data_IF_434384812099
#
_entry.id   IF_434384812099
#
_cell.length_a   1.000
_cell.length_b   1.000
_cell.length_c   1.000
_cell.angle_alpha   90.00
_cell.angle_beta   90.00
_cell.angle_gamma   90.00
#
_symmetry.space_group_name_H-M   'P 1'
#
loop_
_entity.id
_entity.type
_entity.pdbx_description
1 polymer ?
#
# COMPACT_ATOMS: atom_id res chain seq x y z
N UNK A 1 15.34 4.03 -8.00
CA UNK A 1 16.30 3.58 -8.93
C UNK A 1 15.47 2.85 -10.13
N UNK A 2 15.56 2.69 -11.02
CA UNK A 2 15.21 1.93 -11.97
C UNK A 2 16.11 0.81 -12.31
N UNK A 3 15.71 -0.50 -12.07
CA UNK A 3 17.05 -1.37 -12.29
C UNK A 3 16.68 -2.18 -13.11
N UNK A 4 17.72 -2.05 -14.39
CA UNK A 4 17.37 -2.70 -15.32
C UNK A 4 18.26 -4.08 -15.29
N UNK A 5 17.61 -5.30 -15.71
CA UNK A 5 18.38 -6.89 -16.25
C UNK A 5 19.50 -6.83 -17.18
N UNK A 6 20.89 -7.00 -16.81
CA UNK A 6 21.82 -7.35 -17.61
C UNK A 6 21.93 -8.91 -18.11
N UNK A 7 22.46 -8.75 -19.21
CA UNK A 7 22.53 -10.51 -20.07
C UNK A 7 22.40 -11.75 -18.84
N UNK A 8 22.91 -11.03 -17.70
CA UNK A 8 22.76 -12.46 -16.74
C UNK A 8 22.33 -12.63 -15.75
N UNK A 9 21.42 -11.86 -15.90
CA UNK A 9 19.89 -11.44 -14.90
C UNK A 9 20.47 -10.61 -13.39
N UNK A 10 21.37 -10.19 -13.40
CA UNK A 10 21.82 -9.10 -12.59
C UNK A 10 21.30 -7.87 -12.49
N UNK A 11 21.11 -7.28 -11.90
CA UNK A 11 20.10 -6.11 -11.47
C UNK A 11 21.02 -5.07 -12.00
N UNK A 12 21.14 -3.88 -12.68
CA UNK A 12 21.88 -2.87 -13.00
C UNK A 12 21.47 -1.79 -12.68
N UNK A 13 21.95 -0.43 -12.37
CA UNK A 13 21.35 0.49 -12.19
C UNK A 13 20.75 0.97 -13.50
N UNK A 14 19.69 1.17 -13.76
CA UNK A 14 19.07 2.00 -14.91
C UNK A 14 19.19 3.43 -15.14
N UNK A 15 19.60 3.66 -16.39
CA UNK A 15 20.40 5.29 -16.30
C UNK A 15 18.65 6.06 -17.37
N UNK A 16 17.80 6.14 -16.46
CA UNK A 16 16.31 6.88 -16.59
C UNK A 16 17.34 8.27 -16.21
N UNK A 17 17.59 9.11 -17.19
CA UNK A 17 17.98 10.28 -16.86
C UNK A 17 16.46 11.26 -16.82
N UNK A 18 16.10 11.16 -15.57
CA UNK A 18 14.52 12.03 -15.08
C UNK A 18 15.60 13.20 -14.46
N UNK A 19 14.78 14.24 -14.96
CA UNK A 19 14.61 15.54 -15.70
C UNK A 19 13.19 16.23 -14.86
N UNK A 20 12.70 17.41 -14.01
CA UNK A 20 11.83 18.15 -13.58
C UNK A 20 12.41 19.44 -14.03
N UNK A 21 11.66 20.18 -14.48
CA UNK A 21 11.67 21.46 -15.74
C UNK A 21 13.00 21.24 -15.98
N UNK A 22 13.72 20.48 -16.90
CA UNK A 22 14.95 20.76 -17.34
C UNK A 22 16.27 20.70 -16.16
N UNK A 23 15.56 20.25 -14.90
CA UNK A 23 17.02 20.15 -14.07
C UNK A 23 16.27 18.63 -13.42
N UNK A 24 18.04 18.11 -14.01
CA UNK A 24 17.95 16.62 -13.63
C UNK A 24 17.68 16.01 -12.03
N UNK A 25 17.16 14.84 -11.74
CA UNK A 25 16.68 14.21 -10.71
C UNK A 25 18.09 13.38 -10.38
N UNK A 26 18.46 14.03 -8.72
CA UNK A 26 19.52 13.04 -8.71
C UNK A 26 18.95 11.15 -8.70
N UNK A 27 20.14 10.29 -8.94
CA UNK A 27 20.17 9.04 -8.32
C UNK A 27 20.26 8.56 -7.22
N UNK A 28 19.17 8.03 -6.27
CA UNK A 28 18.98 8.07 -4.70
C UNK A 28 19.92 6.25 -5.32
N UNK A 29 21.40 5.97 -4.25
CA UNK A 29 21.79 5.25 -4.06
C UNK A 29 20.67 4.29 -3.23
N UNK A 30 21.34 2.62 -3.28
CA UNK A 30 20.60 1.62 -2.44
C UNK A 30 20.96 1.97 -1.08
N UNK A 31 21.70 2.50 -0.52
CA UNK A 31 21.69 2.85 1.15
C UNK A 31 21.38 4.58 1.06
N UNK A 32 20.79 5.10 0.13
CA UNK A 32 20.41 6.59 0.20
C UNK A 32 18.81 6.65 0.38
N UNK A 33 18.27 7.72 1.44
CA UNK A 33 16.58 7.91 1.96
C UNK A 33 16.53 8.80 1.63
N UNK A 34 14.95 9.47 1.01
CA UNK A 34 14.80 10.55 1.22
C UNK A 34 13.51 10.76 2.09
N UNK A 35 13.36 11.83 3.25
CA UNK A 35 12.25 12.17 3.14
C UNK A 35 10.88 13.25 2.80
N UNK A 36 9.84 12.74 2.28
CA UNK A 36 8.95 13.91 2.20
C UNK A 36 7.44 13.24 2.78
N UNK A 37 7.17 14.96 2.92
CA UNK A 37 6.13 14.84 3.95
C UNK A 37 6.20 14.47 5.53
N UNK A 38 7.16 14.49 5.93
CA UNK A 38 7.82 13.44 7.31
C UNK A 38 7.82 12.04 6.70
N UNK A 39 7.51 11.45 5.68
CA UNK A 39 7.35 10.10 5.36
C UNK A 39 8.93 9.74 4.78
N UNK A 40 9.36 8.79 5.27
CA UNK A 40 10.85 8.26 4.75
C UNK A 40 10.51 7.45 4.02
N UNK A 41 10.90 7.40 2.38
CA UNK A 41 11.16 6.28 1.37
C UNK A 41 12.70 6.38 0.87
N UNK A 42 12.48 4.98 1.11
CA UNK A 42 13.91 4.14 1.42
C UNK A 42 13.49 3.04 0.99
N UNK A 43 14.57 2.15 0.34
CA UNK A 43 14.92 0.84 -0.42
C UNK A 43 14.95 -0.07 1.12
N UNK A 44 15.29 0.46 2.64
CA UNK A 44 15.03 -0.26 3.53
C UNK A 44 13.99 -0.25 4.56
N UNK A 45 13.33 -1.03 3.94
CA UNK A 45 11.86 -1.11 4.33
C UNK A 45 12.41 -1.20 5.93
N UNK A 46 13.19 -1.72 6.55
CA UNK A 46 13.25 -2.66 8.10
C UNK A 46 13.98 -1.50 9.05
N UNK A 47 14.71 -0.27 8.73
CA UNK A 47 15.26 0.69 9.16
C UNK A 47 14.06 1.90 9.43
N UNK A 48 12.97 2.05 8.52
CA UNK A 48 12.26 3.39 9.05
C UNK A 48 10.67 3.33 9.23
N UNK A 49 10.35 1.86 9.61
CA UNK A 49 9.22 1.64 9.85
C UNK A 49 8.25 2.43 11.23
N UNK A 50 9.50 3.51 11.53
CA UNK A 50 8.66 4.06 13.15
C UNK A 50 7.36 5.11 12.72
N UNK A 51 7.38 5.99 11.37
CA UNK A 51 6.51 7.29 11.40
C UNK A 51 4.82 6.80 11.86
N UNK A 52 4.42 5.22 11.03
CA UNK A 52 3.08 5.30 11.41
C UNK A 52 2.10 5.29 12.50
N UNK A 53 3.15 4.54 13.97
CA UNK A 53 2.73 4.54 14.79
C UNK A 53 2.48 5.46 15.52
N UNK A 54 2.86 6.70 15.66
CA UNK A 54 2.79 7.75 15.94
C UNK A 54 1.56 8.58 15.16
N UNK A 55 1.29 8.59 14.05
CA UNK A 55 0.50 8.77 13.09
C UNK A 55 -0.94 8.62 13.78
N UNK A 56 -1.19 7.07 13.40
CA UNK A 56 -1.85 6.06 14.14
C UNK A 56 -2.64 6.70 15.72
N UNK A 57 -1.54 7.04 16.69
CA UNK A 57 -2.11 7.17 17.61
C UNK A 57 -2.70 9.11 17.66
N UNK A 58 -2.23 9.62 17.05
CA UNK A 58 -2.73 11.27 16.68
C UNK A 58 -4.16 10.95 16.40
N UNK A 59 -4.13 10.00 15.29
CA UNK A 59 -5.20 9.64 14.73
C UNK A 59 -6.43 8.90 15.70
N UNK A 60 -6.14 8.32 16.72
CA UNK A 60 -7.17 7.88 17.73
C UNK A 60 -7.36 8.75 18.75
N UNK A 61 -5.94 9.82 19.11
CA UNK A 61 -6.44 10.89 19.87
C UNK A 61 -7.62 11.94 19.03
N UNK A 62 -7.39 12.53 17.59
CA UNK A 62 -8.50 12.97 17.10
C UNK A 62 -9.78 12.48 17.13
N UNK A 63 -10.12 10.98 16.75
CA UNK A 63 -11.14 10.49 16.83
C UNK A 63 -11.96 10.07 17.74
N UNK A 64 -11.13 10.39 19.28
CA UNK A 64 -11.53 10.18 20.55
C UNK A 64 -11.99 11.91 20.88
N UNK A 65 -11.82 12.86 20.35
CA UNK A 65 -11.77 13.89 20.67
C UNK A 65 -13.39 14.24 19.69
N UNK A 66 -13.26 13.96 18.69
CA UNK A 66 -14.47 13.67 17.94
C UNK A 66 -15.21 13.17 18.61
N UNK A 67 -15.27 11.85 18.67
CA UNK A 67 -16.69 11.64 19.65
C UNK A 67 -16.98 12.22 21.28
N UNK A 68 -16.06 13.03 21.60
CA UNK A 68 -16.36 13.86 22.43
C UNK A 68 -16.78 15.36 22.64
N UNK A 69 -16.91 15.71 20.80
CA UNK A 69 -16.61 17.00 20.33
C UNK A 69 -18.88 17.45 21.02
N UNK A 70 -19.76 17.11 21.43
CA UNK A 70 -20.75 16.98 21.45
C UNK A 70 -21.97 17.07 20.02
N UNK A 71 -20.50 16.96 18.87
CA UNK A 71 -21.76 16.54 17.67
C UNK A 71 -22.69 15.15 17.46
N UNK A 72 -23.71 15.30 16.72
CA UNK A 72 -24.70 14.32 16.61
C UNK A 72 -23.70 13.28 15.90
N UNK A 73 -25.02 12.33 16.13
CA UNK A 73 -23.93 10.92 15.76
C UNK A 73 -23.70 10.35 14.69
N UNK A 74 -24.31 11.08 13.74
CA UNK A 74 -23.89 11.15 12.20
C UNK A 74 -23.45 12.04 11.33
N UNK A 75 -23.25 13.31 12.30
CA UNK A 75 -21.53 14.02 11.72
C UNK A 75 -21.02 13.30 11.97
N UNK A 76 -20.55 13.04 13.15
CA UNK A 76 -19.26 11.94 13.49
C UNK A 76 -18.53 11.20 12.47
N UNK A 77 -20.01 10.19 12.52
CA UNK A 77 -19.43 8.90 11.16
C UNK A 77 -19.29 9.88 10.30
N UNK A 78 -19.59 11.11 9.59
CA UNK A 78 -19.41 11.56 8.65
C UNK A 78 -17.93 12.14 8.36
N UNK A 79 -17.70 12.93 9.56
CA UNK A 79 -16.41 13.61 9.76
C UNK A 79 -15.26 12.29 9.92
N UNK A 80 -15.41 11.04 10.26
CA UNK A 80 -14.70 10.21 10.46
C UNK A 80 -14.48 9.56 9.02
N UNK A 81 -15.28 10.00 7.88
CA UNK A 81 -14.68 9.35 6.52
C UNK A 81 -14.33 10.43 5.77
N UNK A 82 -14.61 11.43 6.08
CA UNK A 82 -14.51 12.28 4.57
C UNK A 82 -13.02 13.21 5.71
N UNK A 83 -13.03 13.19 6.70
CA UNK A 83 -11.89 13.80 7.60
C UNK A 83 -10.73 13.16 8.08
N UNK A 84 -11.16 12.01 9.10
CA UNK A 84 -10.16 10.89 9.54
C UNK A 84 -9.44 10.31 8.10
N UNK A 85 -9.92 9.21 7.88
CA UNK A 85 -9.62 8.58 6.49
C UNK A 85 -8.38 9.29 5.70
N UNK A 86 -8.94 10.03 5.14
CA UNK A 86 -7.93 10.42 3.65
C UNK A 86 -6.43 10.92 4.72
N UNK A 87 -6.57 11.28 6.01
CA UNK A 87 -5.46 12.10 6.64
C UNK A 87 -4.33 10.79 6.87
N UNK A 88 -4.41 9.75 6.79
CA UNK A 88 -3.57 8.53 6.76
C UNK A 88 -3.51 8.15 5.15
N UNK A 89 -4.38 8.73 4.11
CA UNK A 89 -3.96 7.50 2.67
C UNK A 89 -2.93 7.79 2.38
N UNK A 90 -2.31 9.33 2.25
CA UNK A 90 -1.30 9.43 1.95
C UNK A 90 -0.22 8.38 2.40
N UNK A 91 0.17 8.24 3.41
CA UNK A 91 0.93 7.34 4.90
C UNK A 91 0.96 6.22 4.44
N UNK A 92 -0.23 5.33 4.23
CA UNK A 92 -0.70 3.95 3.63
C UNK A 92 -0.38 3.77 2.52
N UNK A 93 -0.19 5.11 1.19
CA UNK A 93 0.01 4.63 0.20
C UNK A 93 1.46 4.04 0.16
N UNK A 94 2.38 4.87 0.74
CA UNK A 94 3.46 4.83 0.75
C UNK A 94 4.44 3.90 1.97
N UNK A 95 3.91 3.65 2.96
CA UNK A 95 4.24 2.94 3.67
C UNK A 95 3.83 1.18 3.94
N UNK A 96 4.27 0.24 4.13
CA UNK A 96 3.75 -0.75 4.24
C UNK A 96 3.84 -1.38 6.01
N UNK A 97 2.56 -0.94 6.48
CA UNK A 97 2.22 -1.46 7.85
C UNK A 97 1.64 -2.73 8.10
N UNK A 98 2.06 -3.33 9.38
CA UNK A 98 1.47 -4.48 9.91
C UNK A 98 0.07 -4.49 10.08
N UNK A 99 -0.80 -5.61 9.42
CA UNK A 99 -2.15 -5.40 9.56
C UNK A 99 -2.51 -5.68 10.97
N UNK A 100 -2.15 -5.71 11.60
CA UNK A 100 -2.25 -5.89 13.30
C UNK A 100 -2.07 -4.28 13.74
N UNK A 101 -1.34 -3.15 13.81
CA UNK A 101 -1.06 -1.96 13.60
C UNK A 101 -2.75 -1.25 13.11
N UNK A 102 -3.29 -1.60 11.73
CA UNK A 102 -4.18 -0.98 11.31
C UNK A 102 -5.33 -1.64 12.20
N UNK A 103 -5.68 -2.72 12.48
CA UNK A 103 -6.72 -3.22 12.86
C UNK A 103 -6.82 -2.97 14.63
N UNK A 104 -5.70 -2.46 15.02
CA UNK A 104 -5.44 -1.80 16.33
C UNK A 104 -6.28 -0.35 16.41
N UNK A 105 -6.38 0.17 15.24
CA UNK A 105 -7.30 1.40 15.27
C UNK A 105 -8.42 1.40 15.28
N UNK A 106 -9.28 0.25 13.93
CA UNK A 106 -9.87 -0.46 13.44
C UNK A 106 -11.07 -0.54 15.00
N UNK A 107 -10.32 -1.23 15.72
CA UNK A 107 -10.59 -1.77 17.37
C UNK A 107 -11.25 -0.99 17.82
N UNK A 108 -10.43 0.63 17.86
CA UNK A 108 -10.25 1.74 18.81
C UNK A 108 -11.85 2.50 18.51
N UNK A 109 -11.78 2.68 16.91
CA UNK A 109 -12.59 3.06 16.26
C UNK A 109 -14.22 2.33 16.91
N UNK A 110 -14.29 1.30 16.29
CA UNK A 110 -15.78 0.48 16.55
C UNK A 110 -16.34 0.75 17.61
N UNK A 111 -15.11 0.77 18.99
CA UNK A 111 -15.33 0.60 20.27
C UNK A 111 -16.23 2.19 21.03
N UNK A 112 -15.10 3.46 20.02
CA UNK A 112 -15.54 4.39 20.15
C UNK A 112 -17.27 4.94 19.46
N UNK A 113 -17.79 4.35 18.50
CA UNK A 113 -18.70 4.47 17.41
C UNK A 113 -19.87 3.65 18.47
N UNK A 114 -19.63 2.81 18.91
CA UNK A 114 -20.30 1.62 19.44
C UNK A 114 -20.83 2.61 21.09
N UNK A 115 -19.94 3.17 21.50
CA UNK A 115 -20.53 4.33 22.71
C UNK A 115 -21.25 5.07 21.74
N UNK A 116 -21.38 5.84 21.46
CA UNK A 116 -21.48 6.90 20.99
C UNK A 116 -22.96 6.92 20.22
N UNK A 117 -23.27 5.98 19.39
CA UNK A 117 -23.95 5.16 19.48
C UNK A 117 -25.16 4.22 20.25
N UNK A 118 -24.92 4.47 21.35
CA UNK A 118 -25.34 3.74 22.90
C UNK A 118 -25.50 2.36 22.36
N UNK A 119 -25.06 1.65 21.52
CA UNK A 119 -24.80 0.21 20.60
C UNK A 119 -24.73 -0.43 21.98
N UNK A 120 -25.96 -2.36 22.04
CA UNK A 120 -25.19 -3.34 22.89
C UNK A 120 -23.40 -3.89 22.58
N UNK A 121 -23.04 -3.90 23.61
CA UNK A 121 -22.02 -4.87 23.57
C UNK A 121 -21.63 -5.68 22.60
N UNK A 122 -23.07 -6.68 22.39
CA UNK A 122 -22.77 -7.60 22.01
C UNK A 122 -23.28 -7.42 20.07
N UNK A 123 -23.51 -6.15 19.82
CA UNK A 123 -24.15 -5.70 18.22
C UNK A 123 -22.56 -6.32 17.54
N UNK A 124 -23.25 -6.44 16.18
CA UNK A 124 -21.65 -7.50 15.79
C UNK A 124 -21.29 -6.38 15.09
N UNK A 125 -19.63 -6.55 14.92
CA UNK A 125 -18.58 -5.46 14.30
C UNK A 125 -19.07 -5.12 12.54
N UNK A 126 -19.70 -6.37 12.21
CA UNK A 126 -20.43 -5.97 10.71
C UNK A 126 -21.60 -5.01 10.50
N UNK A 127 -22.27 -4.81 11.33
CA UNK A 127 -22.89 -3.15 11.23
C UNK A 127 -22.22 -2.15 10.97
N UNK A 128 -20.89 -2.03 11.28
CA UNK A 128 -20.20 -0.86 11.32
C UNK A 128 -19.65 -0.87 9.23
N UNK A 129 -18.92 -2.17 8.98
CA UNK A 129 -18.70 -2.27 7.82
C UNK A 129 -19.68 -2.30 6.50
N UNK A 130 -20.76 -2.85 6.85
CA UNK A 130 -21.57 -3.38 6.01
C UNK A 130 -22.27 -1.82 5.01
N UNK A 131 -22.49 -2.04 4.04
CA UNK A 131 -23.26 -0.80 3.44
C UNK A 131 -24.20 -0.03 4.13
N UNK A 132 -24.22 1.19 4.13
CA UNK A 132 -25.45 2.22 4.46
C UNK A 132 -26.83 1.78 3.23
N UNK A 133 -26.70 1.34 2.50
CA UNK A 133 -27.79 0.79 1.68
C UNK A 133 -28.52 -0.52 2.45
N UNK A 134 -27.82 -1.00 3.08
CA UNK A 134 -28.25 -2.38 4.05
C UNK A 134 -28.21 -1.99 5.59
N UNK A 135 -28.54 -0.70 5.96
CA UNK A 135 -28.70 -0.15 7.12
C UNK A 135 -27.36 -0.34 7.82
N UNK A 136 -26.18 -0.88 7.42
CA UNK A 136 -24.61 -0.37 7.86
C UNK A 136 -24.01 0.79 7.86
N UNK A 137 -22.91 0.95 8.60
CA UNK A 137 -22.31 2.47 8.27
C UNK A 137 -21.24 2.72 7.67
N UNK A 138 -20.77 1.53 6.91
CA UNK A 138 -20.33 1.33 5.64
C UNK A 138 -19.01 2.07 5.84
N UNK A 139 -18.06 1.67 7.15
CA UNK A 139 -16.72 1.95 7.24
C UNK A 139 -15.79 0.79 6.40
N UNK A 140 -15.15 1.13 5.82
CA UNK A 140 -13.71 0.30 5.35
C UNK A 140 -12.83 0.18 6.25
N UNK A 141 -12.31 -1.13 6.89
CA UNK A 141 -11.38 -1.06 7.65
C UNK A 141 -10.11 -0.89 6.84
N UNK A 142 -9.21 -0.09 7.67
CA UNK A 142 -7.85 0.32 7.39
C UNK A 142 -6.84 -0.53 6.58
N UNK A 143 -6.64 -2.05 6.86
CA UNK A 143 -6.33 -2.99 6.09
C UNK A 143 -6.78 -2.98 4.51
N UNK A 144 -7.84 -2.66 4.69
CA UNK A 144 -8.83 -2.98 3.36
C UNK A 144 -8.71 -2.17 2.56
N UNK A 145 -8.34 -0.81 3.07
CA UNK A 145 -7.92 0.32 2.67
C UNK A 145 -6.63 0.40 1.53
N UNK A 146 -5.92 0.01 3.02
CA UNK A 146 -4.32 0.11 2.91
C UNK A 146 -4.48 -0.53 1.41
N UNK A 147 -4.97 -2.35 1.55
CA UNK A 147 -4.73 -2.99 0.27
C UNK A 147 -5.52 -2.13 -0.75
N UNK A 148 -6.60 -1.68 -0.92
CA UNK A 148 -7.26 -0.83 -2.23
C UNK A 148 -6.40 0.55 -2.70
N UNK A 149 -5.71 1.17 -1.79
CA UNK A 149 -4.43 2.39 -1.69
C UNK A 149 -3.49 1.48 -2.91
N UNK A 150 -2.78 0.68 -2.15
CA UNK A 150 -1.68 -0.04 -3.12
C UNK A 150 -1.96 -0.63 -4.00
N UNK A 151 -3.03 -1.30 -4.83
CA UNK A 151 -3.34 -1.80 -5.93
C UNK A 151 -3.44 -0.16 -7.00
N UNK A 152 -4.37 0.85 -6.36
CA UNK A 152 -4.51 2.09 -7.19
C UNK A 152 -3.84 2.46 -7.42
N UNK A 153 -2.39 3.08 -6.34
CA UNK A 153 -1.56 3.46 -6.63
C UNK A 153 -0.27 2.24 -8.01
N UNK A 154 -0.35 1.07 -7.79
CA UNK A 154 0.33 0.00 -8.50
C UNK A 154 0.14 0.32 -10.09
N UNK A 155 -1.56 0.60 -10.11
CA UNK A 155 -2.39 0.75 -10.97
C UNK A 155 -2.16 2.30 -11.98
N UNK A 156 -2.51 3.31 -11.44
CA UNK A 156 -1.91 4.44 -11.80
C UNK A 156 -0.39 4.22 -12.43
N UNK A 157 0.66 4.24 -11.48
CA UNK A 157 2.44 3.82 -12.08
C UNK A 157 2.20 3.26 -13.19
N UNK A 158 1.67 2.01 -13.64
CA UNK A 158 1.50 1.31 -14.88
C UNK A 158 0.77 2.12 -16.25
N UNK A 159 -0.56 3.06 -15.89
CA UNK A 159 -1.15 3.60 -16.83
C UNK A 159 -0.70 5.06 -16.17
N UNK A 160 0.70 5.38 -15.90
CA UNK A 160 1.53 6.60 -15.95
C UNK A 160 1.37 7.31 -17.62
N UNK A 161 1.06 8.43 -17.95
CA UNK A 161 1.44 9.01 -19.26
C UNK A 161 3.01 9.11 -19.10
N UNK A 162 3.81 9.19 -18.29
CA UNK A 162 5.07 9.57 -17.97
C UNK A 162 5.85 8.43 -18.42
N UNK A 163 6.78 7.97 -19.59
CA UNK A 163 7.34 7.11 -20.04
C UNK A 163 8.47 5.87 -18.75
N UNK A 164 8.65 7.05 -18.35
CA UNK A 164 9.82 6.41 -17.12
C UNK A 164 9.33 5.89 -15.96
N UNK A 165 7.68 6.71 -15.78
CA UNK A 165 7.31 5.89 -14.33
C UNK A 165 6.25 4.55 -14.66
N UNK A 166 5.92 4.74 -16.43
CA UNK A 166 5.66 3.38 -16.52
C UNK A 166 7.02 2.17 -16.53
N UNK A 167 8.33 2.42 -16.93
CA UNK A 167 9.66 1.58 -16.72
C UNK A 167 9.80 1.84 -15.18
N UNK A 168 9.57 2.62 -14.72
CA UNK A 168 9.91 2.21 -13.51
C UNK A 168 9.29 1.36 -12.63
N UNK A 169 7.67 0.91 -12.86
CA UNK A 169 6.94 0.11 -12.40
C UNK A 169 6.56 -1.18 -12.84
N UNK A 170 7.25 -1.17 -14.26
CA UNK A 170 7.19 -2.52 -14.78
C UNK A 170 8.70 -3.25 -14.15
N UNK A 171 9.88 -2.71 -14.01
CA UNK A 171 10.87 -3.07 -13.20
C UNK A 171 10.43 -3.34 -11.65
N UNK A 172 9.72 -2.81 -11.00
CA UNK A 172 9.49 -3.26 -9.72
C UNK A 172 8.79 -4.69 -10.10
N UNK A 173 7.96 -4.49 -11.07
CA UNK A 173 6.83 -6.25 -11.07
C UNK A 173 7.72 -6.91 -11.18
N UNK A 174 8.89 -6.58 -12.42
CA UNK A 174 9.55 -8.16 -12.57
C UNK A 174 10.65 -8.23 -10.84
N UNK A 175 11.02 -7.50 -10.85
CA UNK A 175 11.78 -7.90 -9.41
C UNK A 175 11.04 -8.59 -7.89
N UNK A 176 9.82 -7.99 -8.24
CA UNK A 176 8.86 -8.85 -7.13
C UNK A 176 8.31 -10.39 -8.36
N UNK A 177 8.74 -10.18 -9.29
CA UNK A 177 8.45 -11.84 -9.71
C UNK A 177 9.61 -12.74 -9.52
N UNK A 178 10.96 -12.05 -9.87
CA UNK A 178 12.10 -12.62 -9.36
C UNK A 178 12.40 -12.86 -7.91
N UNK A 179 11.71 -12.57 -6.50
CA UNK A 179 12.05 -12.62 -5.50
C UNK A 179 10.49 -13.88 -5.20
N UNK A 180 9.54 -14.16 -5.81
CA UNK A 180 8.91 -14.86 -5.86
C UNK A 180 8.96 -16.56 -6.49
N UNK A 181 9.94 -15.80 -8.06
CA UNK A 181 9.80 -17.20 -8.77
C UNK A 181 11.12 -17.14 -9.08
N UNK A 182 11.60 -18.74 -9.67
CA UNK A 182 12.75 -19.54 -10.57
C UNK A 182 12.54 -18.81 -11.45
N UNK A 183 12.12 -17.44 -12.21
CA UNK A 183 12.36 -17.55 -13.60
C UNK A 183 13.55 -18.07 -14.64
N UNK A 184 13.41 -18.41 -15.50
CA UNK A 184 14.70 -18.49 -16.46
C UNK A 184 14.44 -17.04 -17.40
N UNK A 185 16.22 -16.24 -17.29
CA UNK A 185 16.17 -15.08 -17.18
C UNK A 185 16.05 -15.19 -18.88
N UNK A 186 16.45 -16.14 -19.67
CA UNK A 186 16.57 -16.32 -20.93
C UNK A 186 15.17 -16.28 -21.67
N UNK A 187 14.54 -16.85 -21.23
CA UNK A 187 12.96 -17.74 -21.74
C UNK A 187 12.15 -16.35 -21.62
N UNK A 188 12.62 -15.15 -20.39
CA UNK A 188 11.51 -14.07 -20.54
C UNK A 188 12.14 -12.67 -20.95
N UNK A 189 13.26 -12.69 -21.53
CA UNK A 189 13.97 -11.56 -22.10
C UNK A 189 12.75 -10.70 -22.76
N UNK A 190 12.26 -11.03 -23.50
CA UNK A 190 11.29 -10.53 -24.67
C UNK A 190 9.58 -10.48 -24.09
N UNK A 191 9.43 -11.02 -23.23
CA UNK A 191 8.21 -11.55 -23.14
C UNK A 191 7.98 -10.84 -21.35
N UNK A 192 8.56 -9.55 -20.73
CA UNK A 192 7.84 -8.37 -19.65
C UNK A 192 6.58 -8.32 -19.76
N UNK A 193 6.42 -7.81 -20.44
CA UNK A 193 4.79 -7.65 -20.76
C UNK A 193 3.70 -8.49 -20.16
N UNK A 194 4.21 -9.80 -20.99
CA UNK A 194 2.87 -10.64 -20.70
C UNK A 194 3.58 -11.69 -19.25
N UNK A 195 4.59 -11.52 -19.11
CA UNK A 195 5.24 -12.13 -17.45
C UNK A 195 4.14 -11.38 -16.66
N UNK A 196 4.64 -9.93 -16.45
CA UNK A 196 4.10 -9.27 -16.03
C UNK A 196 2.08 -8.92 -15.96
N UNK A 197 1.64 -9.08 -16.95
CA UNK A 197 0.20 -10.10 -17.11
C UNK A 197 -0.40 -11.01 -16.73
N UNK A 198 0.40 -12.14 -16.70
CA UNK A 198 0.30 -13.57 -15.81
C UNK A 198 0.33 -13.81 -14.78
N UNK A 199 1.21 -12.65 -14.30
CA UNK A 199 0.96 -12.04 -12.76
C UNK A 199 0.19 -11.61 -11.99
N UNK A 200 -0.15 -10.54 -12.66
CA UNK A 200 -1.41 -9.70 -12.06
C UNK A 200 -2.49 -10.35 -12.26
N UNK A 201 -2.53 -11.30 -13.23
CA UNK A 201 -4.01 -12.56 -13.05
C UNK A 201 -3.97 -13.60 -12.58
N UNK A 202 -2.70 -13.77 -11.42
CA UNK A 202 -2.18 -15.03 -10.81
C UNK A 202 -2.10 -16.35 -11.55
N UNK A 203 -2.02 -15.81 -13.43
CA UNK A 203 -1.37 -17.43 -13.76
C UNK A 203 -0.74 -17.80 -13.93
N UNK A 204 0.54 -16.91 -13.89
CA UNK A 204 2.11 -17.51 -13.93
C UNK A 204 2.35 -18.72 -13.55
N UNK A 205 1.41 -19.35 -12.32
CA UNK A 205 2.10 -20.51 -11.51
C UNK A 205 0.80 -21.90 -12.60
N UNK A 206 0.07 -21.57 -13.33
CA UNK A 206 -0.51 -22.46 -14.19
C UNK A 206 -0.60 -22.38 -15.37
N UNK A 207 0.17 -21.24 -16.36
CA UNK A 207 0.50 -21.40 -17.45
C UNK A 207 1.87 -21.91 -17.57
N UNK A 208 3.03 -21.45 -16.60
CA UNK A 208 4.10 -22.61 -16.57
C UNK A 208 4.73 -22.56 -15.53
N UNK A 209 5.08 -24.12 -15.66
CA UNK A 209 5.06 -25.07 -13.97
C UNK A 209 6.48 -24.36 -13.56
N UNK A 210 6.78 -22.85 -13.17
CA UNK A 210 7.51 -22.08 -12.66
C UNK A 210 7.67 -22.62 -11.33
N UNK A 211 9.01 -23.02 -10.52
CA UNK A 211 8.54 -23.35 -9.15
C UNK A 211 8.71 -22.02 -8.21
N UNK A 212 7.70 -22.09 -7.47
CA UNK A 212 8.19 -21.21 -6.05
C UNK A 212 8.75 -20.80 -5.69
N UNK A 213 9.57 -20.22 -5.58
CA UNK A 213 10.96 -19.70 -4.29
C UNK A 213 10.09 -19.76 -2.86
N UNK A 214 10.85 -21.15 -2.13
CA UNK A 214 10.51 -20.46 -0.83
C UNK A 214 10.21 -19.63 0.10
N UNK A 215 9.34 -18.94 0.69
CA UNK A 215 8.76 -17.63 0.33
C UNK A 215 9.99 -17.00 1.67
N UNK A 216 10.87 -16.04 1.57
CA UNK A 216 11.41 -15.12 2.58
C UNK A 216 9.34 -14.20 3.15
N UNK A 217 9.71 -14.24 4.63
CA UNK A 217 8.68 -13.73 5.62
C UNK A 217 8.29 -12.43 4.99
N UNK A 218 9.03 -11.57 4.63
CA UNK A 218 8.53 -10.32 3.80
C UNK A 218 7.84 -10.10 3.04
N UNK A 219 7.16 -11.07 2.16
CA UNK A 219 6.91 -11.07 0.66
C UNK A 219 5.16 -11.85 1.51
N UNK A 220 4.33 -10.60 1.62
CA UNK A 220 2.94 -11.32 2.30
C UNK A 220 2.34 -12.00 0.96
N UNK A 221 1.35 -12.84 1.06
CA UNK A 221 0.68 -13.52 0.42
C UNK A 221 -0.40 -12.76 -0.11
N UNK A 222 -0.87 -12.99 -1.53
CA UNK A 222 -1.65 -12.18 -2.26
C UNK A 222 -3.15 -11.78 -1.13
#
# INVERSE_FOLDING_TARGET
MSVQRDVRGLHMTSVLGLELDGTPIPALSASDSYQYLRIGDSFDHVRRRVDLGTALTLLKHDAKALMQSGMAAWQVVKTVKVCLYPRVEYTLRHLRPFAQQLEGFGRHLVRGLRQLLRLLTSTTTAFFHAPVSRGGLGFLPLTELHGALQVAHGWQMLHSTDPAIQCIARQYLSQVTDSRCKLDALAWRDREEELGELLLNSKLGTSYPVPLKRGKADIGPL
#
